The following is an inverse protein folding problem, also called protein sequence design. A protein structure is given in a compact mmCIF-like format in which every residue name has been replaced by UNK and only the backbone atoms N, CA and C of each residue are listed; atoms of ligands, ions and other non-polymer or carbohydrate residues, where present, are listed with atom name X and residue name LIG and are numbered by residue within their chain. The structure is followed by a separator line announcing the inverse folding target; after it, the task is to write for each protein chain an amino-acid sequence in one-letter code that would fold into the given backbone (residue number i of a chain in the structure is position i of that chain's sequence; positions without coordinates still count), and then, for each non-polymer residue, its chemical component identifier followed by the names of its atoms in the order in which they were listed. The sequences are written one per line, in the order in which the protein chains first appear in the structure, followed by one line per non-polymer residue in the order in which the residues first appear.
data_IF_682570432150
#
_entry.id   IF_682570432150
#
_cell.length_a   1.000
_cell.length_b   1.000
_cell.length_c   1.000
_cell.angle_alpha   90.00
_cell.angle_beta   90.00
_cell.angle_gamma   90.00
#
_symmetry.space_group_name_H-M   'P 1'
#
loop_
_entity.id
_entity.type
_entity.pdbx_description
1 polymer ?
#
# COMPACT_ATOMS: atom_id res chain seq x y z
N UNK A 1 30.43 33.66 17.41
CA UNK A 1 29.79 34.65 16.21
C UNK A 1 29.53 33.48 14.63
N UNK A 2 28.15 33.48 14.38
CA UNK A 2 27.72 32.42 13.25
C UNK A 2 28.24 33.66 11.91
N UNK A 3 29.14 32.65 11.37
CA UNK A 3 29.81 33.37 10.35
C UNK A 3 29.06 33.66 8.95
N UNK A 4 28.88 34.97 8.44
CA UNK A 4 27.93 35.11 7.32
C UNK A 4 27.74 33.99 6.10
N UNK A 5 29.11 33.50 6.12
CA UNK A 5 28.76 32.49 5.02
C UNK A 5 28.34 30.92 5.50
N UNK A 6 27.93 30.51 6.65
CA UNK A 6 27.28 29.80 7.49
C UNK A 6 25.60 30.03 7.19
N UNK A 7 25.70 31.75 7.60
CA UNK A 7 24.08 31.55 7.50
C UNK A 7 23.61 31.50 5.90
N UNK A 8 24.38 32.14 5.08
CA UNK A 8 24.01 32.17 3.58
C UNK A 8 23.69 30.53 3.28
N UNK A 9 24.71 29.50 3.63
CA UNK A 9 24.91 28.49 3.39
C UNK A 9 23.46 27.52 3.69
N UNK A 10 23.24 27.89 5.42
CA UNK A 10 21.94 27.73 5.86
C UNK A 10 20.81 27.36 4.86
N UNK A 11 20.57 28.98 4.96
CA UNK A 11 19.56 29.97 3.68
C UNK A 11 19.57 29.28 2.80
N UNK A 12 20.56 28.53 1.53
CA UNK A 12 20.63 28.21 0.44
C UNK A 12 19.98 26.42 0.96
N UNK A 13 20.48 25.78 1.73
CA UNK A 13 20.26 24.36 1.56
C UNK A 13 18.92 24.71 2.30
N UNK A 14 18.34 25.29 3.14
CA UNK A 14 16.82 25.32 2.99
C UNK A 14 15.97 25.25 1.99
N UNK A 15 16.64 26.34 1.11
CA UNK A 15 15.56 26.66 -0.45
C UNK A 15 15.64 25.96 -1.20
N UNK A 16 16.83 24.85 -1.24
CA UNK A 16 17.14 23.39 -1.84
C UNK A 16 16.45 22.53 -1.34
N UNK A 17 16.02 22.50 -0.29
CA UNK A 17 15.12 21.55 0.50
C UNK A 17 16.33 20.37 0.70
N UNK A 18 17.09 20.48 1.38
CA UNK A 18 18.13 19.74 1.60
C UNK A 18 18.49 19.18 2.79
N UNK A 19 17.80 18.83 3.95
CA UNK A 19 17.33 19.07 5.17
C UNK A 19 18.58 18.15 5.98
N UNK A 20 18.99 17.30 5.40
CA UNK A 20 20.03 16.18 5.91
C UNK A 20 21.16 16.85 6.04
N UNK A 21 21.43 17.32 4.38
CA UNK A 21 23.09 18.26 4.52
C UNK A 21 22.81 19.88 5.92
N UNK A 22 21.79 20.47 5.51
CA UNK A 22 21.99 21.25 6.82
C UNK A 22 21.78 20.85 8.15
N UNK A 23 21.88 19.74 8.48
CA UNK A 23 21.93 18.82 9.54
C UNK A 23 23.37 18.47 10.12
N UNK A 24 23.80 18.00 8.84
CA UNK A 24 25.04 17.44 8.68
C UNK A 24 26.29 17.75 8.44
N UNK A 25 26.24 18.87 7.78
CA UNK A 25 27.21 19.33 6.63
C UNK A 25 28.58 19.55 7.50
N UNK A 26 28.39 20.27 9.23
CA UNK A 26 29.45 20.28 9.93
C UNK A 26 30.21 19.23 10.48
N UNK A 27 29.27 18.30 10.94
CA UNK A 27 29.53 16.81 11.41
C UNK A 27 30.64 16.53 10.18
N UNK A 28 30.07 16.06 9.29
CA UNK A 28 30.71 15.42 7.78
C UNK A 28 32.39 15.88 7.61
N UNK A 29 32.08 17.57 7.27
CA UNK A 29 33.24 18.33 6.85
C UNK A 29 34.49 17.79 8.44
N UNK A 30 34.06 17.72 9.22
CA UNK A 30 35.03 17.35 10.24
C UNK A 30 35.72 15.86 10.29
N UNK A 31 34.62 14.83 9.99
CA UNK A 31 35.25 13.76 9.76
C UNK A 31 35.64 13.12 8.71
N UNK A 32 35.67 14.02 7.62
CA UNK A 32 36.29 14.11 5.82
C UNK A 32 38.03 14.70 6.17
N UNK A 33 37.87 15.77 6.88
CA UNK A 33 38.83 16.35 7.29
C UNK A 33 40.34 14.99 8.35
N UNK A 34 39.31 14.55 8.97
CA UNK A 34 40.39 13.21 10.28
C UNK A 34 40.69 12.48 9.50
N UNK A 35 40.26 12.04 8.69
CA UNK A 35 40.08 10.78 7.86
C UNK A 35 41.06 11.19 6.15
N UNK A 36 41.60 12.36 6.45
CA UNK A 36 42.29 12.49 5.00
C UNK A 36 41.26 12.51 3.82
N UNK A 37 40.15 12.48 3.36
CA UNK A 37 39.14 12.42 2.30
C UNK A 37 39.00 13.86 1.58
N UNK A 38 39.18 13.85 0.58
CA UNK A 38 38.70 15.27 -0.41
C UNK A 38 37.60 15.67 -0.19
N UNK A 39 36.98 16.51 -1.48
CA UNK A 39 35.81 17.53 -1.06
C UNK A 39 34.70 16.44 -1.81
N UNK A 40 35.40 15.74 -2.56
CA UNK A 40 34.34 15.02 -3.82
C UNK A 40 33.74 13.08 -2.32
N UNK A 41 34.61 13.13 -1.69
CA UNK A 41 33.70 12.35 -1.08
C UNK A 41 33.08 12.90 0.16
N UNK A 42 33.32 13.99 0.82
CA UNK A 42 32.72 14.69 1.58
C UNK A 42 31.25 14.81 0.69
N UNK A 43 31.31 15.35 -0.58
CA UNK A 43 30.16 15.40 -0.87
C UNK A 43 28.85 14.53 -1.38
N UNK A 44 30.07 13.42 -1.70
CA UNK A 44 29.57 12.20 -2.13
C UNK A 44 28.69 11.63 -0.86
N UNK A 45 29.84 11.48 0.45
CA UNK A 45 28.59 11.22 1.90
C UNK A 45 27.21 11.90 2.15
N UNK A 46 27.47 13.01 1.67
CA UNK A 46 26.22 14.31 2.19
C UNK A 46 24.84 13.36 1.15
N UNK A 47 25.47 13.44 -0.22
CA UNK A 47 24.26 12.99 -1.23
C UNK A 47 23.69 11.75 -0.33
N UNK A 48 24.63 10.91 -0.20
CA UNK A 48 23.99 9.50 0.24
C UNK A 48 22.96 9.49 1.39
N UNK A 49 23.73 10.49 2.70
CA UNK A 49 23.43 10.88 3.49
C UNK A 49 21.37 10.99 3.55
N UNK A 50 21.43 12.10 2.23
CA UNK A 50 20.78 12.82 1.83
C UNK A 50 19.49 11.89 0.96
N UNK A 51 19.49 10.82 0.04
CA UNK A 51 19.19 10.21 -0.47
C UNK A 51 18.65 9.12 0.41
N UNK A 52 18.94 8.42 1.34
CA UNK A 52 18.67 7.38 2.73
C UNK A 52 17.59 8.20 3.12
N UNK A 53 18.01 9.38 3.81
CA UNK A 53 16.55 10.23 4.76
C UNK A 53 15.42 10.48 3.72
N UNK A 54 15.66 10.58 2.25
CA UNK A 54 14.67 11.11 1.32
C UNK A 54 13.44 9.63 1.25
N UNK A 55 14.49 8.91 0.86
CA UNK A 55 13.77 7.16 0.78
C UNK A 55 12.34 6.85 2.16
N UNK A 56 13.48 6.88 3.12
CA UNK A 56 12.99 6.74 4.62
C UNK A 56 11.72 7.88 4.87
N UNK A 57 12.13 8.91 4.72
CA UNK A 57 10.19 10.04 4.96
C UNK A 57 9.49 9.40 4.00
N UNK A 58 9.82 9.22 2.96
CA UNK A 58 8.47 8.72 1.46
C UNK A 58 8.01 7.82 1.92
N UNK A 59 8.86 6.27 2.37
CA UNK A 59 8.43 5.30 2.71
C UNK A 59 7.34 5.50 4.24
N UNK A 60 7.84 6.27 5.13
CA UNK A 60 7.22 6.59 6.34
C UNK A 60 5.99 7.45 5.58
N UNK A 61 5.70 8.05 4.56
CA UNK A 61 4.71 9.57 4.57
C UNK A 61 3.70 7.91 3.98
N UNK A 62 4.37 7.15 3.08
CA UNK A 62 3.80 5.85 2.44
C UNK A 62 2.49 5.45 3.19
N UNK A 63 3.56 4.78 3.98
CA UNK A 63 2.65 3.84 4.94
C UNK A 63 1.73 4.76 6.37
N UNK A 64 1.58 6.09 6.33
CA UNK A 64 0.97 6.74 7.59
C UNK A 64 -0.37 6.76 6.26
N UNK A 65 -0.21 6.89 5.02
CA UNK A 65 -1.15 7.30 4.16
C UNK A 65 -2.36 6.27 3.57
N UNK A 66 -1.21 5.22 4.00
CA UNK A 66 -2.08 3.91 3.42
C UNK A 66 -3.39 3.73 4.67
N UNK A 67 -3.30 4.22 5.99
CA UNK A 67 -4.24 3.65 6.75
C UNK A 67 -4.44 2.49 7.07
N UNK A 68 -3.30 1.76 7.99
CA UNK A 68 -3.41 0.72 8.01
C UNK A 68 -3.85 0.08 9.60
N UNK A 69 -4.80 -0.48 9.71
CA UNK A 69 -5.11 -0.45 11.55
C UNK A 69 -3.84 -0.66 12.33
N UNK A 70 -3.43 -1.99 11.38
CA UNK A 70 -2.09 -2.11 12.41
C UNK A 70 -0.92 -2.17 11.52
N UNK A 71 0.46 -2.31 11.48
CA UNK A 71 1.30 -2.73 11.05
C UNK A 71 1.84 -4.31 11.44
N UNK A 72 1.95 -5.02 10.52
CA UNK A 72 1.86 -6.38 9.93
C UNK A 72 3.04 -6.39 9.20
N UNK A 73 3.56 -7.15 9.29
CA UNK A 73 5.00 -7.48 8.17
C UNK A 73 4.29 -8.78 7.88
N UNK A 74 5.64 -9.86 6.36
CA UNK A 74 5.26 -11.00 6.48
C UNK A 74 6.35 -11.63 7.10
N UNK A 75 6.99 -10.89 8.17
CA UNK A 75 8.41 -11.92 8.44
C UNK A 75 7.97 -12.49 10.19
N UNK A 76 6.78 -11.38 10.04
CA UNK A 76 5.83 -11.59 11.15
C UNK A 76 4.71 -13.03 11.57
N UNK A 77 4.31 -13.18 10.00
CA UNK A 77 3.61 -14.02 10.00
C UNK A 77 4.12 -15.91 10.18
N UNK A 78 4.02 -16.32 10.93
CA UNK A 78 4.22 -18.09 11.19
C UNK A 78 3.43 -18.75 10.09
N UNK A 79 4.40 -19.06 8.79
CA UNK A 79 3.96 -19.84 7.72
C UNK A 79 3.65 -21.31 8.30
N UNK A 80 4.22 -21.55 9.22
CA UNK A 80 4.01 -23.56 9.74
C UNK A 80 2.81 -23.48 10.06
N UNK A 81 1.95 -22.63 10.88
CA UNK A 81 0.45 -22.78 11.30
C UNK A 81 -0.42 -22.55 9.94
N UNK A 82 -0.37 -22.29 8.71
CA UNK A 82 -0.84 -22.25 7.57
C UNK A 82 0.01 -23.10 6.58
N UNK A 83 -0.21 -24.19 6.61
CA UNK A 83 0.12 -25.13 5.46
C UNK A 83 -0.42 -24.83 4.35
N UNK A 84 -1.37 -24.57 3.90
CA UNK A 84 -2.37 -24.22 3.19
C UNK A 84 -1.69 -23.40 2.49
N UNK A 85 -1.03 -22.24 2.51
CA UNK A 85 -0.83 -20.76 2.00
C UNK A 85 0.84 -21.32 1.18
N UNK A 86 0.73 -21.00 -0.21
CA UNK A 86 1.41 -20.91 -1.15
C UNK A 86 2.62 -19.65 -0.29
N UNK A 87 3.86 -20.03 0.37
CA UNK A 87 4.85 -19.28 0.95
C UNK A 87 5.60 -19.05 -0.32
N UNK A 88 6.01 -19.57 -0.80
CA UNK A 88 6.99 -18.88 -2.48
C UNK A 88 6.24 -18.27 -2.94
N UNK A 89 4.78 -18.70 -3.49
CA UNK A 89 4.07 -17.52 -4.38
C UNK A 89 3.79 -15.99 -2.72
N UNK A 90 3.55 -16.36 -2.08
CA UNK A 90 3.67 -15.05 -0.85
C UNK A 90 4.92 -14.25 -1.08
N UNK A 91 5.88 -14.78 -0.57
CA UNK A 91 7.17 -14.10 -0.76
C UNK A 91 7.37 -13.60 -2.22
N UNK A 92 7.17 -14.27 -3.29
CA UNK A 92 7.07 -13.99 -4.41
C UNK A 92 6.64 -12.52 -4.70
N UNK A 93 5.22 -12.32 -4.32
CA UNK A 93 4.23 -11.46 -4.28
C UNK A 93 4.73 -10.35 -3.33
N UNK A 94 5.69 -11.01 -2.43
CA UNK A 94 6.58 -9.46 -1.76
C UNK A 94 7.20 -8.39 -2.19
N UNK A 95 7.59 -9.16 -3.99
CA UNK A 95 8.54 -8.36 -4.61
C UNK A 95 7.81 -6.93 -5.47
N UNK A 96 6.52 -7.25 -5.10
CA UNK A 96 5.28 -6.26 -5.35
C UNK A 96 5.30 -6.16 -7.27
N UNK A 97 5.98 -7.01 -8.25
CA UNK A 97 5.98 -7.10 -9.09
C UNK A 97 4.62 -7.44 -9.87
N UNK A 98 3.81 -7.49 -9.47
CA UNK A 98 2.04 -8.13 -9.65
C UNK A 98 1.42 -6.18 -9.67
N UNK A 99 2.30 -5.31 -8.75
CA UNK A 99 1.26 -4.08 -8.90
C UNK A 99 2.05 -3.83 -9.83
N UNK A 100 2.80 -3.83 -10.65
CA UNK A 100 3.64 -3.29 -12.31
C UNK A 100 2.64 -3.86 -13.72
N UNK A 101 2.41 -4.93 -13.17
CA UNK A 101 1.78 -6.12 -13.82
C UNK A 101 0.15 -5.87 -14.24
N UNK A 102 -0.11 -4.58 -12.81
CA UNK A 102 -2.04 -5.25 -12.55
C UNK A 102 -2.68 -5.76 -12.08
N UNK A 103 -1.74 -7.32 -11.68
CA UNK A 103 -2.50 -8.37 -11.23
C UNK A 103 -2.99 -8.00 -9.65
N UNK A 104 -3.46 -8.32 -9.49
CA UNK A 104 -4.65 -8.68 -8.50
C UNK A 104 -4.42 -10.04 -7.49
N UNK A 105 -4.86 -9.50 -6.28
CA UNK A 105 -4.92 -10.64 -5.41
C UNK A 105 -5.89 -11.23 -4.21
N UNK A 106 -6.30 -12.28 -4.74
CA UNK A 106 -7.53 -12.74 -3.72
C UNK A 106 -7.63 -13.88 -2.25
N UNK A 107 -6.99 -13.37 -1.21
CA UNK A 107 -6.89 -14.19 -0.37
C UNK A 107 -8.26 -15.03 0.30
N UNK A 108 -8.54 -16.18 0.32
CA UNK A 108 -9.79 -16.80 0.74
C UNK A 108 -9.45 -17.72 1.59
N UNK A 109 -10.30 -18.26 2.52
CA UNK A 109 -10.14 -19.09 3.49
C UNK A 109 -10.93 -18.67 4.66
N UNK A 110 -11.89 -19.37 5.91
CA UNK A 110 -12.15 -19.25 7.37
C UNK A 110 -11.91 -18.13 7.86
N UNK A 111 -12.60 -17.51 8.89
CA UNK A 111 -12.40 -16.52 9.67
C UNK A 111 -11.07 -17.06 10.40
N UNK A 112 -10.06 -15.71 11.22
CA UNK A 112 -8.61 -16.07 11.87
C UNK A 112 -7.97 -16.74 11.14
N UNK A 113 -7.56 -17.09 9.73
CA UNK A 113 -6.46 -17.64 8.91
C UNK A 113 -5.09 -17.09 8.53
N UNK A 114 -5.63 -15.63 8.90
CA UNK A 114 -4.50 -14.68 8.81
C UNK A 114 -4.41 -14.35 7.30
N UNK A 115 -5.89 -13.66 6.91
CA UNK A 115 -5.72 -13.22 5.38
C UNK A 115 -5.04 -11.55 5.65
N UNK A 116 -6.10 -11.11 6.64
CA UNK A 116 -5.71 -9.64 7.07
C UNK A 116 -3.88 -9.67 6.82
N UNK A 117 -3.62 -10.71 8.07
CA UNK A 117 -2.53 -10.10 7.94
C UNK A 117 -1.60 -10.31 6.88
N UNK A 118 -1.65 -11.31 6.20
CA UNK A 118 -0.81 -11.29 4.79
C UNK A 118 -0.89 -9.85 4.04
N UNK A 119 -2.24 -9.77 3.39
CA UNK A 119 -2.26 -8.25 2.66
C UNK A 119 -2.08 -7.11 3.36
N UNK A 120 -1.77 -6.91 4.39
CA UNK A 120 -1.18 -6.08 5.48
C UNK A 120 0.46 -6.32 5.12
N UNK A 121 0.30 -7.22 5.54
CA UNK A 121 2.21 -7.59 4.93
C UNK A 121 2.53 -7.18 3.37
N UNK A 122 1.70 -7.70 2.38
CA UNK A 122 2.13 -7.62 0.86
C UNK A 122 1.72 -5.69 0.69
N UNK A 123 1.20 -5.43 1.66
CA UNK A 123 0.78 -3.92 1.03
C UNK A 123 1.69 -3.03 2.47
N UNK A 124 3.08 -3.45 3.06
CA UNK A 124 3.71 -2.76 4.03
C UNK A 124 4.77 -3.01 2.64
N UNK A 125 4.85 -3.98 2.27
CA UNK A 125 6.27 -4.22 1.10
C UNK A 125 6.17 -3.31 -0.01
N UNK A 126 4.60 -3.30 -0.34
CA UNK A 126 4.59 -1.77 -1.31
C UNK A 126 4.25 -0.46 -0.97
N UNK A 127 4.45 -0.41 -0.11
CA UNK A 127 4.63 1.25 1.28
C UNK A 127 6.44 1.26 1.12
N UNK A 128 7.25 0.10 1.71
CA UNK A 128 8.44 0.24 1.14
C UNK A 128 9.26 0.33 -0.39
N UNK A 129 8.08 -0.19 -1.50
CA UNK A 129 9.22 0.54 -2.94
C UNK A 129 8.23 1.56 -3.21
N UNK A 130 8.24 1.94 -2.01
CA UNK A 130 7.67 3.69 -2.36
C UNK A 130 6.38 3.72 -3.13
N UNK A 131 5.40 2.78 -3.53
CA UNK A 131 4.04 2.44 -4.10
C UNK A 131 3.22 3.19 -3.36
N UNK A 132 1.75 3.91 -3.60
CA UNK A 132 0.74 4.60 -3.18
C UNK A 132 -0.32 3.00 -2.72
N UNK A 133 -0.35 3.25 -1.65
CA UNK A 133 -1.60 1.80 -1.10
C UNK A 133 -2.15 2.76 0.02
N UNK A 134 -3.74 2.29 -0.22
CA UNK A 134 -4.89 2.22 0.32
C UNK A 134 -5.52 1.13 0.84
N UNK A 135 -5.56 0.89 2.23
CA UNK A 135 -6.10 0.01 3.02
C UNK A 135 -7.69 0.19 3.16
N UNK A 136 -8.68 -0.77 3.16
CA UNK A 136 -10.01 0.00 4.03
C UNK A 136 -10.73 -1.14 4.50
N UNK A 137 -11.42 -1.37 4.86
CA UNK A 137 -12.52 -2.38 4.88
C UNK A 137 -13.61 -2.41 3.81
N UNK A 138 -14.67 -3.85 3.03
CA UNK A 138 -15.36 -3.54 2.20
C UNK A 138 -16.73 -2.88 2.68
N UNK A 139 -17.02 -3.10 4.43
CA UNK A 139 -18.02 -2.17 4.79
C UNK A 139 -17.74 -0.70 4.94
N UNK A 140 -16.36 -0.64 5.55
CA UNK A 140 -16.20 0.90 5.43
C UNK A 140 -16.08 1.62 4.05
N UNK A 141 -15.58 0.88 3.59
CA UNK A 141 -15.43 1.51 1.88
C UNK A 141 -16.85 1.73 1.04
N UNK A 142 -17.95 1.01 1.41
CA UNK A 142 -19.28 0.92 1.12
C UNK A 142 -20.22 1.66 1.58
N UNK A 143 -19.44 2.54 2.96
CA UNK A 143 -20.42 3.53 3.81
C UNK A 143 -19.79 4.92 3.05
N UNK A 144 -18.07 4.85 2.51
CA UNK A 144 -17.48 6.23 2.80
C UNK A 144 -18.53 6.32 0.90
N UNK A 145 -18.47 5.64 0.18
CA UNK A 145 -18.74 5.52 -1.03
C UNK A 145 -20.63 6.40 -1.24
N UNK A 146 -21.37 5.95 -0.06
CA UNK A 146 -23.20 5.97 0.05
C UNK A 146 -22.82 7.81 1.02
N UNK A 147 -22.20 7.54 1.51
CA UNK A 147 -21.75 9.29 2.07
C UNK A 147 -21.26 10.52 1.24
N UNK A 148 -20.06 10.12 0.28
CA UNK A 148 -19.89 10.82 -0.51
C UNK A 148 -20.95 11.11 -1.59
N UNK A 149 -21.66 9.54 -2.19
CA UNK A 149 -22.59 10.15 -3.07
C UNK A 149 -23.50 11.23 -2.48
N UNK A 150 -24.29 10.96 -1.30
CA UNK A 150 -25.40 11.94 -0.95
C UNK A 150 -24.65 13.35 -0.82
N UNK A 151 -23.87 13.11 -0.40
CA UNK A 151 -22.35 14.86 -0.11
C UNK A 151 -22.15 15.11 -1.45
N UNK A 152 -22.33 14.60 -2.81
CA UNK A 152 -22.39 14.89 -4.24
C UNK A 152 -20.09 15.25 -4.34
N UNK A 153 -19.73 14.26 -3.72
CA UNK A 153 -18.02 14.43 -3.71
C UNK A 153 -17.88 13.19 -4.30
N UNK A 154 -18.50 12.16 -4.60
CA UNK A 154 -18.21 10.93 -5.36
C UNK A 154 -16.92 10.81 -6.00
N UNK A 155 -17.05 11.95 -7.20
CA UNK A 155 -16.32 11.35 -7.91
C UNK A 155 -14.95 11.84 -7.47
N UNK A 156 -14.70 12.50 -6.61
CA UNK A 156 -13.42 13.24 -5.64
C UNK A 156 -12.94 11.96 -5.06
N UNK A 157 -13.89 10.98 -4.27
CA UNK A 157 -13.29 10.16 -3.76
C UNK A 157 -12.90 8.75 -4.83
N UNK A 158 -13.44 8.13 -5.86
CA UNK A 158 -13.76 7.38 -6.84
C UNK A 158 -11.89 7.82 -7.22
N UNK A 159 -11.94 9.21 -7.85
CA UNK A 159 -10.64 9.28 -8.03
C UNK A 159 -9.35 9.14 -6.84
N UNK A 160 -9.66 9.47 -5.69
CA UNK A 160 -8.53 9.29 -5.15
C UNK A 160 -8.05 7.69 -4.69
N UNK A 161 -9.53 7.17 -4.88
CA UNK A 161 -9.21 5.48 -4.67
C UNK A 161 -8.22 4.56 -6.05
N UNK A 162 -8.52 5.29 -7.05
CA UNK A 162 -8.19 4.95 -8.49
C UNK A 162 -6.81 5.30 -8.49
N UNK A 163 -6.32 6.42 -8.15
CA UNK A 163 -4.79 7.01 -8.30
C UNK A 163 -3.98 6.43 -7.28
N UNK A 164 -4.45 5.13 -6.42
CA UNK A 164 -3.47 4.14 -5.66
C UNK A 164 -2.97 3.41 -6.78
N UNK A 165 -1.73 2.38 -6.29
CA UNK A 165 -0.91 1.87 -6.97
C UNK A 165 -1.43 0.66 -6.81
N UNK A 166 -1.76 0.37 -5.47
CA UNK A 166 -2.60 -0.81 -4.50
C UNK A 166 -3.92 -0.45 -4.00
N UNK A 167 -5.26 -1.17 -3.98
CA UNK A 167 -5.50 -0.85 -2.71
C UNK A 167 -6.33 -2.44 -2.17
N UNK A 168 -6.36 -2.33 -1.08
CA UNK A 168 -7.09 -3.43 0.13
C UNK A 168 -8.17 -3.32 0.11
N UNK A 169 -9.01 -4.12 0.21
CA UNK A 169 -10.35 -4.43 0.39
C UNK A 169 -10.22 -5.83 1.36
N UNK A 170 -10.72 -5.63 2.65
CA UNK A 170 -10.70 -6.33 3.59
C UNK A 170 -12.02 -6.86 3.82
N UNK A 171 -12.15 -8.27 4.59
CA UNK A 171 -13.37 -8.79 4.84
C UNK A 171 -14.38 -8.59 4.00
N UNK A 172 -14.32 -8.92 2.81
CA UNK A 172 -15.42 -8.72 1.72
C UNK A 172 -16.35 -10.27 2.13
N UNK A 173 -17.48 -9.68 1.96
CA UNK A 173 -18.57 -11.30 2.34
C UNK A 173 -18.92 -11.19 3.94
N UNK A 174 -18.24 -10.52 4.64
CA UNK A 174 -18.46 -10.25 6.52
C UNK A 174 -19.87 -9.56 6.66
N UNK A 175 -20.64 -9.05 5.99
CA UNK A 175 -21.76 -8.22 5.72
C UNK A 175 -22.34 -8.24 4.51
N UNK A 176 -23.76 -8.62 4.25
CA UNK A 176 -24.48 -8.23 2.41
C UNK A 176 -24.48 -6.87 2.30
N UNK A 177 -24.18 -6.58 1.24
CA UNK A 177 -24.36 -5.25 1.08
C UNK A 177 -25.70 -4.40 0.27
N UNK A 178 -25.87 -2.98 0.79
CA UNK A 178 -26.92 -2.85 0.10
C UNK A 178 -26.47 -2.86 -1.55
N UNK A 179 -27.91 -3.11 -2.19
CA UNK A 179 -27.97 -2.61 -3.92
C UNK A 179 -26.87 -1.52 -4.21
N UNK A 180 -26.79 -0.15 -3.68
CA UNK A 180 -26.40 0.78 -3.84
C UNK A 180 -25.33 0.62 -3.97
N UNK A 181 -24.32 0.11 -2.60
CA UNK A 181 -23.54 -0.05 -2.05
C UNK A 181 -22.79 -0.89 -2.98
N UNK A 182 -23.15 -2.00 -3.36
CA UNK A 182 -23.14 -3.23 -4.01
C UNK A 182 -22.57 -2.62 -5.62
N UNK A 183 -23.26 -1.54 -6.07
CA UNK A 183 -23.24 -0.77 -7.31
C UNK A 183 -21.76 0.19 -7.32
N UNK A 184 -21.88 0.62 -5.94
CA UNK A 184 -21.05 1.88 -5.73
C UNK A 184 -19.76 1.01 -5.87
N UNK A 185 -18.84 -0.32 -4.98
CA UNK A 185 -17.87 -0.90 -5.31
C UNK A 185 -17.82 -1.27 -6.34
N UNK A 186 -18.77 -1.96 -7.07
CA UNK A 186 -18.11 -2.14 -8.01
C UNK A 186 -17.77 -1.67 -8.99
N UNK A 187 -18.45 -0.31 -9.34
CA UNK A 187 -18.18 0.98 -10.45
C UNK A 187 -16.54 1.20 -9.87
N UNK A 188 -16.11 1.19 -8.44
CA UNK A 188 -14.45 1.63 -7.87
C UNK A 188 -13.87 0.48 -8.32
N UNK A 189 -13.80 -0.74 -8.11
CA UNK A 189 -13.56 -2.07 -8.82
C UNK A 189 -13.29 -2.06 -10.07
N UNK A 190 -14.32 -1.46 -11.09
CA UNK A 190 -14.24 -1.83 -12.32
C UNK A 190 -13.15 -0.19 -12.87
N UNK A 191 -13.56 0.95 -12.11
CA UNK A 191 -12.58 1.58 -12.55
C UNK A 191 -10.96 1.92 -12.28
N UNK A 192 -10.59 0.82 -11.00
CA UNK A 192 -9.09 0.06 -10.51
C UNK A 192 -8.63 -0.82 -11.47
N UNK A 193 -9.68 -1.50 -12.40
CA UNK A 193 -9.24 -2.37 -13.50
C UNK A 193 -8.30 -2.09 -14.07
N UNK A 194 -7.16 -2.82 -14.76
CA UNK A 194 -6.23 -2.44 -15.75
C UNK A 194 -4.94 -0.81 -15.51
N UNK A 195 -5.42 -0.49 -14.00
CA UNK A 195 -4.48 1.00 -13.87
C UNK A 195 -4.05 0.76 -12.13
N UNK A 196 -4.72 -0.11 -11.67
CA UNK A 196 -3.95 -0.30 -10.39
C UNK A 196 -4.09 -1.74 -9.84
N UNK A 197 -3.43 -2.71 -8.72
CA UNK A 197 -3.55 -3.85 -8.23
C UNK A 197 -4.94 -3.84 -6.89
N UNK A 198 -5.57 -4.53 -7.02
CA UNK A 198 -6.34 -5.01 -6.34
C UNK A 198 -6.04 -6.36 -5.14
N UNK A 199 -6.29 -6.12 -3.45
CA UNK A 199 -6.16 -7.14 -2.88
C UNK A 199 -7.22 -7.34 -2.18
N UNK A 200 -8.38 -8.45 -2.14
CA UNK A 200 -9.24 -7.91 -1.59
C UNK A 200 -8.94 -10.15 -0.64
N UNK A 201 -9.63 -9.41 0.52
CA UNK A 201 -9.50 -10.69 1.04
C UNK A 201 -11.33 -11.02 1.80
N UNK A 202 -11.14 -12.24 1.89
CA UNK A 202 -12.67 -13.12 1.91
C UNK A 202 -12.78 -14.17 2.57
N UNK A 203 -13.85 -14.20 3.45
CA UNK A 203 -14.00 -15.87 4.56
C UNK A 203 -15.07 -16.67 3.57
N UNK A 204 -15.50 -15.73 2.00
CA UNK A 204 -16.46 -16.79 1.52
C UNK A 204 -16.03 -16.93 0.03
N UNK A 205 -16.46 -18.77 -0.23
CA UNK A 205 -15.76 -18.90 -1.64
C UNK A 205 -16.56 -17.95 -3.32
N UNK A 206 -15.65 -17.84 -3.56
CA UNK A 206 -16.66 -17.10 -4.97
C UNK A 206 -18.36 -17.28 -5.57
N UNK A 207 -18.32 -18.56 -5.49
CA UNK A 207 -20.31 -19.29 -5.55
C UNK A 207 -20.51 -18.32 -4.34
N UNK A 208 -20.60 -17.91 -2.97
CA UNK A 208 -21.06 -17.50 -2.37
C UNK A 208 -21.39 -16.12 -2.42
N UNK A 209 -20.60 -15.17 -2.72
CA UNK A 209 -20.53 -13.83 -3.40
C UNK A 209 -21.85 -13.09 -4.18
N UNK A 210 -22.64 -14.00 -4.51
CA UNK A 210 -24.00 -13.51 -5.20
C UNK A 210 -24.59 -12.93 -3.88
N UNK A 211 -24.58 -14.08 -2.57
CA UNK A 211 -25.03 -13.21 -1.53
C UNK A 211 -24.72 -12.16 -0.98
N UNK A 212 -23.38 -11.70 -0.78
CA UNK A 212 -23.09 -10.22 -0.66
C UNK A 212 -23.29 -9.00 -1.62
N UNK A 213 -23.01 -9.27 -3.43
CA UNK A 213 -23.94 -8.27 -4.00
C UNK A 213 -25.26 -8.32 -4.29
N UNK A 214 -26.18 -9.23 -4.22
CA UNK A 214 -27.32 -9.50 -4.27
C UNK A 214 -27.68 -9.64 -5.59
N UNK A 215 -26.96 -9.90 -6.76
CA UNK A 215 -26.91 -9.77 -8.36
C UNK A 215 -26.28 -10.76 -9.01
N UNK A 216 -26.30 -12.15 -9.60
CA UNK A 216 -25.75 -12.79 -10.32
C UNK A 216 -24.84 -12.32 -11.11
N UNK A 217 -25.56 -11.14 -12.42
CA UNK A 217 -24.90 -10.65 -13.15
C UNK A 217 -23.92 -9.49 -12.73
N UNK A 218 -24.06 -8.72 -11.56
CA UNK A 218 -23.12 -8.01 -11.39
C UNK A 218 -21.98 -8.70 -10.15
N UNK A 219 -21.92 -9.62 -9.42
CA UNK A 219 -20.57 -10.77 -9.35
C UNK A 219 -20.55 -11.48 -10.35
N UNK A 220 -21.13 -11.81 -11.61
CA UNK A 220 -20.27 -12.17 -12.84
C UNK A 220 -19.60 -11.28 -12.94
N UNK A 221 -19.80 -9.83 -13.22
CA UNK A 221 -19.01 -9.22 -13.56
C UNK A 221 -17.82 -8.51 -12.95
N UNK A 222 -18.03 -8.60 -11.81
CA UNK A 222 -17.11 -8.22 -10.82
C UNK A 222 -15.90 -9.41 -10.70
N UNK A 223 -16.39 -11.09 -10.91
CA UNK A 223 -15.44 -11.86 -10.51
C UNK A 223 -14.49 -11.66 -12.62
N UNK A 224 -15.53 -11.71 -13.58
CA UNK A 224 -14.70 -11.48 -14.34
C UNK A 224 -13.46 -10.49 -14.39
N UNK A 225 -13.96 -9.34 -13.93
CA UNK A 225 -12.54 -8.08 -13.88
C UNK A 225 -11.41 -8.51 -12.64
N UNK A 226 -11.79 -9.40 -11.60
CA UNK A 226 -10.64 -9.38 -10.78
C UNK A 226 -9.88 -10.58 -11.16
N UNK A 227 -10.60 -11.45 -11.90
CA UNK A 227 -10.08 -13.26 -12.00
C UNK A 227 -9.23 -13.30 -13.21
N UNK A 228 -9.44 -12.43 -14.17
CA UNK A 228 -8.67 -11.88 -14.97
C UNK A 228 -6.91 -12.09 -15.38
N UNK A 229 -6.34 -11.32 -14.32
CA UNK A 229 -5.38 -11.46 -13.69
C UNK A 229 -4.96 -11.67 -12.22
N UNK A 230 -5.11 -12.28 -11.95
CA UNK A 230 -4.92 -12.69 -9.94
C UNK A 230 -4.14 -14.08 -9.61
N UNK A 231 -3.71 -13.69 -8.70
CA UNK A 231 -3.16 -14.93 -7.67
C UNK A 231 -4.29 -14.81 -6.44
N UNK A 232 -4.76 -16.23 -6.64
CA UNK A 232 -5.46 -16.96 -5.44
C UNK A 232 -4.68 -17.48 -4.24
N UNK A 233 -4.85 -16.95 -3.23
CA UNK A 233 -3.83 -17.50 -1.70
C UNK A 233 -5.43 -18.15 -0.82
N UNK A 234 -5.45 -19.05 -1.22
CA UNK A 234 -6.22 -20.19 -0.18
C UNK A 234 -5.57 -20.55 1.20
N UNK A 235 -6.18 -19.91 2.23
CA UNK A 235 -5.85 -20.00 3.27
C UNK A 235 -6.89 -20.92 4.28
N UNK A 236 -7.03 -21.92 3.38
CA UNK A 236 -8.02 -23.34 4.55
C UNK A 236 -6.78 -23.74 5.55
N UNK A 237 -7.64 -23.16 7.15
CA UNK A 237 -7.12 -24.16 8.15
C UNK A 237 -7.58 -25.50 8.21
N UNK A 238 -6.66 -25.91 8.99
CA UNK A 238 -7.06 -27.49 9.55
C UNK A 238 -8.70 -27.71 10.00
#
# INVERSE_FOLDING_TARGET
MTDAPQILLHHHLKKLRLPTFQGEYAKQAQLCAAENKDHIHYLARLCEMELIERERRMIERRIKAAKFPSTKSLDSFDFKIMPSLNKPLTMDLARCDYVDRRENIIALGPSGTGKTHIALGLGLAACQRGLKVRFTTAAALVHDLIEAQDERRLQRLQKQLTSQNLLIIDELGFVPLSKSGAELLFEVISQCYERGSIIITSNLPFDEWTEVFGSERLTGALLDRLTHHVHILEMNGE
#
